data_IF_470473940638
#
_entry.id   IF_470473940638
#
_cell.length_a   1.000
_cell.length_b   1.000
_cell.length_c   1.000
_cell.angle_alpha   90.00
_cell.angle_beta   90.00
_cell.angle_gamma   90.00
#
_symmetry.space_group_name_H-M   'P 1'
#
loop_
_entity.id
_entity.type
_entity.pdbx_description
1 polymer ?
#
# COMPACT_ATOMS: atom_id res chain seq x y z
N UNK A 1 14.79 -22.40 18.29
CA UNK A 1 13.53 -22.43 17.39
C UNK A 1 13.56 -21.30 16.51
N UNK A 2 13.08 -20.02 18.06
CA UNK A 2 13.28 -18.38 17.22
C UNK A 2 14.55 -17.95 17.07
N UNK A 3 15.61 -17.79 17.84
CA UNK A 3 16.91 -17.62 17.49
C UNK A 3 17.27 -17.78 15.99
N UNK A 4 17.28 -18.76 15.98
CA UNK A 4 17.74 -19.79 14.80
C UNK A 4 17.79 -19.96 13.24
N UNK A 5 16.16 -19.29 13.22
CA UNK A 5 14.95 -18.60 12.38
C UNK A 5 15.03 -17.74 12.12
N UNK A 6 15.38 -16.47 13.20
CA UNK A 6 14.87 -15.41 13.08
C UNK A 6 16.07 -14.57 12.11
N UNK A 7 16.82 -14.77 11.88
CA UNK A 7 17.72 -14.21 11.06
C UNK A 7 17.28 -14.47 9.62
N UNK A 8 17.09 -15.96 9.26
CA UNK A 8 16.80 -16.17 8.01
C UNK A 8 15.26 -15.79 7.51
N UNK A 9 14.87 -15.69 8.23
CA UNK A 9 13.08 -15.04 8.26
C UNK A 9 13.17 -13.60 8.26
N UNK A 10 14.07 -12.89 8.84
CA UNK A 10 14.29 -11.47 8.38
C UNK A 10 14.96 -10.83 7.16
N UNK A 11 16.04 -12.18 6.67
CA UNK A 11 16.71 -11.53 5.15
C UNK A 11 15.64 -12.00 4.09
N UNK A 12 14.66 -13.39 4.57
CA UNK A 12 13.37 -13.29 3.59
C UNK A 12 12.86 -12.32 3.55
N UNK A 13 12.34 -11.65 4.18
CA UNK A 13 11.08 -10.69 4.53
C UNK A 13 11.59 -9.54 4.10
N UNK A 14 13.20 -9.02 4.41
CA UNK A 14 13.76 -7.67 3.85
C UNK A 14 14.38 -8.00 1.60
N UNK A 15 14.20 -9.56 1.82
CA UNK A 15 14.82 -9.71 0.32
C UNK A 15 13.04 -9.42 -0.38
N UNK A 16 11.95 -9.18 0.13
CA UNK A 16 10.33 -8.94 -0.68
C UNK A 16 10.40 -7.30 -0.72
N UNK A 17 10.84 -7.13 0.74
CA UNK A 17 9.88 -5.30 1.47
C UNK A 17 10.70 -4.73 0.49
N UNK A 18 12.48 -4.75 0.65
CA UNK A 18 13.21 -3.80 0.73
C UNK A 18 13.46 -2.95 1.76
N UNK A 19 12.59 -2.84 2.58
CA UNK A 19 12.96 -1.89 3.99
C UNK A 19 12.53 -2.92 5.08
N UNK A 20 13.75 -2.73 6.19
CA UNK A 20 13.85 -3.20 7.04
C UNK A 20 12.45 -3.19 8.28
N UNK A 21 12.19 -1.76 8.31
CA UNK A 21 11.13 -2.05 9.45
C UNK A 21 10.35 -2.74 9.08
N UNK A 22 9.83 -2.79 7.80
CA UNK A 22 8.42 -3.74 7.19
C UNK A 22 8.87 -5.23 7.24
N UNK A 23 10.35 -5.28 7.24
CA UNK A 23 10.96 -6.66 7.26
C UNK A 23 10.48 -7.15 8.73
N UNK A 24 11.11 -6.68 9.85
CA UNK A 24 10.73 -6.56 11.45
C UNK A 24 9.66 -7.35 11.55
N UNK A 25 8.26 -6.17 11.06
CA UNK A 25 6.97 -6.18 11.31
C UNK A 25 7.08 -8.04 10.43
N UNK A 26 6.79 -8.00 9.62
CA UNK A 26 6.59 -9.42 8.70
C UNK A 26 7.39 -10.75 9.35
N UNK A 27 8.07 -10.26 9.95
CA UNK A 27 9.40 -11.66 11.44
C UNK A 27 7.94 -11.75 12.12
N UNK A 28 7.86 -10.27 12.70
CA UNK A 28 6.87 -10.50 13.65
C UNK A 28 5.57 -11.33 13.49
N UNK A 29 4.60 -11.16 12.87
CA UNK A 29 3.55 -11.38 11.97
C UNK A 29 3.92 -12.88 11.53
N UNK A 30 5.21 -13.10 10.91
CA UNK A 30 5.12 -14.95 11.04
C UNK A 30 5.07 -15.38 11.85
N UNK A 31 6.10 -14.97 13.06
CA UNK A 31 6.20 -15.84 14.02
C UNK A 31 4.63 -15.72 15.05
N UNK A 32 3.78 -14.58 15.13
CA UNK A 32 2.85 -15.05 15.68
C UNK A 32 1.40 -16.06 15.10
N UNK A 33 1.85 -16.27 13.61
CA UNK A 33 0.89 -17.09 12.57
C UNK A 33 1.57 -18.58 12.62
N UNK A 34 2.54 -18.83 13.51
CA UNK A 34 3.72 -19.95 13.34
C UNK A 34 2.98 -20.51 15.17
N UNK A 35 3.21 -19.48 15.78
CA UNK A 35 2.76 -19.88 16.87
C UNK A 35 0.98 -20.60 17.36
N UNK A 36 0.14 -19.27 16.26
CA UNK A 36 -1.51 -19.84 16.14
C UNK A 36 -1.55 -20.94 15.66
N UNK A 37 -0.70 -21.52 14.73
CA UNK A 37 -0.83 -22.47 13.96
C UNK A 37 -0.45 -24.16 14.18
N UNK A 38 0.70 -24.03 15.41
CA UNK A 38 1.76 -24.68 15.81
C UNK A 38 1.10 -25.88 16.26
N UNK A 39 -0.38 -26.23 16.56
CA UNK A 39 -1.36 -27.23 16.41
C UNK A 39 -1.47 -28.02 15.28
N UNK A 40 -1.55 -27.39 14.15
CA UNK A 40 -1.98 -27.92 12.82
C UNK A 40 -0.59 -28.17 12.25
N UNK A 41 0.58 -28.17 12.85
CA UNK A 41 2.08 -29.29 12.13
C UNK A 41 1.98 -30.34 12.13
N UNK A 42 2.11 -31.00 10.89
CA UNK A 42 1.84 -32.39 10.22
C UNK A 42 3.24 -33.10 10.85
N UNK A 43 4.44 -32.37 11.21
CA UNK A 43 5.52 -32.98 10.72
C UNK A 43 5.90 -33.89 9.74
N UNK A 44 5.00 -33.12 8.28
CA UNK A 44 5.69 -33.28 7.26
C UNK A 44 6.63 -32.70 6.37
N UNK A 45 7.17 -32.26 7.06
CA UNK A 45 8.27 -31.37 6.78
C UNK A 45 9.33 -31.10 8.00
N UNK A 46 10.33 -30.39 7.64
CA UNK A 46 10.84 -29.40 8.97
C UNK A 46 10.06 -28.74 9.10
N UNK A 47 10.44 -28.36 10.70
CA UNK A 47 9.46 -27.16 10.85
C UNK A 47 10.28 -25.83 10.04
N UNK A 48 11.57 -25.72 10.08
CA UNK A 48 12.37 -24.72 9.21
C UNK A 48 11.36 -24.49 8.16
N UNK A 49 11.42 -25.41 7.35
CA UNK A 49 10.27 -25.37 5.98
C UNK A 49 9.38 -24.92 6.11
N UNK A 50 8.58 -25.47 7.19
CA UNK A 50 7.05 -24.97 7.68
C UNK A 50 6.99 -23.60 7.69
N UNK A 51 7.61 -23.03 9.00
CA UNK A 51 7.99 -21.90 8.88
C UNK A 51 8.51 -20.73 7.73
N UNK A 52 8.91 -21.18 7.07
CA UNK A 52 10.17 -20.21 5.67
C UNK A 52 8.44 -20.29 4.75
N UNK A 53 7.61 -21.27 5.09
CA UNK A 53 6.10 -20.87 3.96
C UNK A 53 5.23 -20.62 4.40
N UNK A 54 5.07 -20.04 5.93
CA UNK A 54 4.47 -18.89 6.71
C UNK A 54 4.94 -17.19 6.47
N UNK A 55 6.03 -17.87 6.11
CA UNK A 55 7.02 -16.44 6.18
C UNK A 55 6.73 -16.11 4.62
N UNK A 56 6.90 -16.79 3.56
CA UNK A 56 6.47 -16.30 2.26
C UNK A 56 5.04 -15.98 1.92
N UNK A 57 4.20 -16.36 2.61
CA UNK A 57 3.00 -16.17 2.36
C UNK A 57 2.58 -14.63 2.97
N UNK A 58 3.59 -14.83 4.05
CA UNK A 58 2.70 -13.08 4.56
C UNK A 58 3.56 -13.01 4.03
N UNK A 59 4.49 -12.33 3.82
CA UNK A 59 5.79 -11.05 2.54
C UNK A 59 4.76 -10.83 1.41
N UNK A 60 4.17 -12.26 0.33
CA UNK A 60 3.06 -11.66 -0.56
C UNK A 60 1.88 -11.44 0.07
N UNK A 61 1.37 -11.77 0.85
CA UNK A 61 -0.02 -11.28 1.34
C UNK A 61 0.67 -9.73 1.20
N UNK A 62 1.50 -8.94 1.88
CA UNK A 62 1.78 -7.50 2.40
C UNK A 62 1.89 -7.09 0.98
N UNK A 63 2.41 -7.52 0.32
CA UNK A 63 3.02 -6.61 -0.91
C UNK A 63 1.81 -6.74 -2.17
N UNK A 64 0.74 -7.84 -1.81
CA UNK A 64 -0.78 -7.46 -2.57
C UNK A 64 -1.19 -6.07 -1.40
N UNK A 65 -0.98 -6.14 -0.67
CA UNK A 65 -2.10 -4.87 -0.21
C UNK A 65 -1.75 -3.87 -0.35
N UNK A 66 0.11 -3.86 -0.25
CA UNK A 66 0.83 -2.62 -0.54
C UNK A 66 0.30 -2.21 -1.52
N UNK A 67 0.71 -2.94 -3.10
CA UNK A 67 0.16 -3.03 -4.74
C UNK A 67 -1.46 -2.50 -4.56
N UNK A 68 -1.96 -2.69 -3.64
CA UNK A 68 -3.91 -2.32 -3.79
C UNK A 68 -3.76 -0.86 -3.27
N UNK A 69 -3.24 -0.42 -1.74
CA UNK A 69 -3.40 0.78 -1.54
C UNK A 69 -2.54 1.78 -2.19
N UNK A 70 -1.34 1.57 -2.76
CA UNK A 70 -0.51 2.44 -3.91
C UNK A 70 -1.62 3.20 -5.47
N UNK A 71 -2.01 1.66 -5.38
CA UNK A 71 -3.74 1.86 -6.97
C UNK A 71 -4.39 3.05 -6.69
N UNK A 72 -5.22 2.56 -5.16
CA UNK A 72 -6.05 3.21 -4.92
C UNK A 72 -5.78 5.33 -4.24
N UNK A 73 -4.57 5.29 -3.89
CA UNK A 73 -4.07 6.52 -4.01
C UNK A 73 -3.80 7.21 -5.13
N UNK A 74 -3.34 6.62 -6.28
CA UNK A 74 -2.95 7.08 -7.49
C UNK A 74 -4.36 7.60 -8.20
N UNK A 75 -5.76 6.36 -8.10
CA UNK A 75 -7.03 6.95 -8.29
C UNK A 75 -7.79 8.28 -7.97
N UNK A 76 -7.09 8.18 -6.36
CA UNK A 76 -7.98 9.45 -5.37
C UNK A 76 -7.56 11.00 -6.01
N UNK A 77 -5.85 10.86 -6.23
CA UNK A 77 -5.00 11.94 -6.59
C UNK A 77 -5.90 12.40 -7.95
N UNK A 78 -5.71 11.13 -8.78
CA UNK A 78 -6.47 11.39 -10.27
C UNK A 78 -8.02 12.32 -10.41
N UNK A 79 -8.54 11.67 -9.31
CA UNK A 79 -9.83 12.23 -8.69
C UNK A 79 -9.88 13.60 -8.30
N UNK A 80 -8.80 13.86 -7.52
CA UNK A 80 -8.71 15.33 -7.46
C UNK A 80 -8.42 16.12 -7.99
N UNK A 81 -7.23 15.86 -8.87
CA UNK A 81 -6.81 16.79 -9.84
C UNK A 81 -7.92 16.79 -10.71
N UNK A 82 -8.65 16.58 -11.63
CA UNK A 82 -9.46 16.49 -12.01
C UNK A 82 -10.73 17.91 -11.43
N UNK A 83 -11.39 17.33 -10.29
CA UNK A 83 -12.04 18.32 -9.85
C UNK A 83 -11.47 19.80 -9.51
N UNK A 84 -10.13 19.94 -8.76
CA UNK A 84 -9.59 21.07 -9.17
C UNK A 84 -9.44 21.76 -10.64
N UNK A 85 -8.85 21.02 -11.84
CA UNK A 85 -9.46 21.47 -12.88
C UNK A 85 -10.83 21.63 -13.49
N UNK A 86 -11.67 21.28 -12.75
CA UNK A 86 -13.37 21.76 -13.51
C UNK A 86 -13.43 22.58 -12.57
N UNK A 87 -12.71 23.00 -11.54
CA UNK A 87 -12.79 24.35 -10.51
C UNK A 87 -12.59 25.65 -10.89
N UNK A 88 -11.32 25.67 -11.30
CA UNK A 88 -10.45 26.41 -12.13
C UNK A 88 -11.39 26.67 -13.22
N UNK A 89 -11.64 25.98 -14.44
CA UNK A 89 -12.63 26.05 -15.51
C UNK A 89 -13.79 26.93 -15.14
N UNK A 90 -14.34 26.96 -14.11
CA UNK A 90 -15.41 27.13 -13.62
C UNK A 90 -15.43 28.78 -13.15
N UNK A 91 -14.18 28.65 -12.51
CA UNK A 91 -14.36 30.31 -12.20
C UNK A 91 -13.49 31.26 -13.17
N UNK A 92 -12.87 30.90 -14.47
CA UNK A 92 -12.33 31.07 -15.39
C UNK A 92 -13.83 31.64 -16.66
N UNK A 93 -14.88 30.83 -16.52
CA UNK A 93 -15.71 31.00 -16.91
C UNK A 93 -16.78 32.27 -16.66
N UNK A 94 -16.86 32.29 -14.99
CA UNK A 94 -17.20 33.05 -14.38
C UNK A 94 -16.95 34.87 -14.62
N UNK A 95 -15.48 34.80 -14.39
CA UNK A 95 -14.85 35.52 -14.80
C UNK A 95 -15.00 36.64 -15.96
N UNK A 96 -15.10 35.77 -17.24
CA UNK A 96 -15.42 35.66 -18.71
C UNK A 96 -16.67 36.61 -18.58
N UNK A 97 -17.91 35.87 -17.98
CA UNK A 97 -19.72 36.38 -18.49
C UNK A 97 -19.06 37.99 -17.11
N UNK A 98 -18.80 37.81 -16.24
CA UNK A 98 -18.29 39.08 -15.67
C UNK A 98 -17.79 40.28 -16.83
N UNK A 99 -16.54 40.25 -17.66
CA UNK A 99 -16.08 40.92 -18.14
C UNK A 99 -16.89 41.74 -19.59
N UNK A 100 -17.51 40.03 -20.26
CA UNK A 100 -18.15 40.87 -20.98
C UNK A 100 -19.84 41.52 -20.84
N UNK A 101 -20.46 41.53 -19.63
CA UNK A 101 -21.12 42.22 -18.90
C UNK A 101 -20.71 43.93 -18.75
N UNK A 102 -19.44 44.02 -18.83
CA UNK A 102 -18.69 45.42 -18.36
C UNK A 102 -18.82 45.91 -19.50
N UNK A 103 -18.65 44.71 -21.00
CA UNK A 103 -18.21 45.72 -22.09
C UNK A 103 -19.84 46.61 -23.06
N UNK A 104 -20.36 45.59 -22.74
CA UNK A 104 -21.82 45.79 -23.07
C UNK A 104 -22.56 46.85 -22.02
N UNK A 105 -21.86 47.45 -21.39
CA UNK A 105 -22.15 48.94 -20.39
C UNK A 105 -21.59 50.22 -21.22
N UNK A 106 -20.39 49.72 -21.51
CA UNK A 106 -19.00 50.73 -21.85
C UNK A 106 -19.86 51.00 -23.22
N UNK A 107 -20.38 49.75 -24.21
CA UNK A 107 -20.59 50.58 -25.50
C UNK A 107 -22.16 51.59 -25.55
N UNK A 108 -22.75 51.62 -24.31
CA UNK A 108 -23.44 52.60 -24.18
C UNK A 108 -23.57 54.09 -24.11
#
# INVERSE_FOLDING_TARGET
>A
MFDTNSKKIFHLCYGYTGDADAANDLLQETFLKVWQNLDKFKNKSLISTWIYRIAVNTCLTYLRSEKRQAKDELTDNIIESRAEEYSEKNEQIALLYKSISKLEENDR
#
